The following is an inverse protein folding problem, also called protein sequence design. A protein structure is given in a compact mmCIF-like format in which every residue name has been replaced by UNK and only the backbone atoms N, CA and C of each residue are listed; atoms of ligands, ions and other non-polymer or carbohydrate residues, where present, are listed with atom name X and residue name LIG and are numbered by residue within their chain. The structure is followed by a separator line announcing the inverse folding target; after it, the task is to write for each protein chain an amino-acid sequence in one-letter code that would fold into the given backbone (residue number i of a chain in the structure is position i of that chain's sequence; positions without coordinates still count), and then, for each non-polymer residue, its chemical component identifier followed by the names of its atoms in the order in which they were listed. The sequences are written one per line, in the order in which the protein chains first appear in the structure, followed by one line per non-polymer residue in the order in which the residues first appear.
data_IF_571721723651
#
_entry.id   IF_571721723651
#
_cell.length_a   1.000
_cell.length_b   1.000
_cell.length_c   1.000
_cell.angle_alpha   90.00
_cell.angle_beta   90.00
_cell.angle_gamma   90.00
#
_symmetry.space_group_name_H-M   'P 1'
#
loop_
_entity.id
_entity.type
_entity.pdbx_description
1 polymer ?
#
# COMPACT_ATOMS: atom_id res chain seq x y z
N UNK A 1 -14.08 -2.29 -7.28
CA UNK A 1 -14.99 -1.69 -6.70
C UNK A 1 -16.61 -1.47 -6.57
N UNK A 2 -17.32 -2.53 -5.74
CA UNK A 2 -18.31 -3.04 -5.23
C UNK A 2 -19.38 -1.89 -4.25
N UNK A 3 -20.49 -2.03 -4.41
CA UNK A 3 -21.46 -1.31 -3.36
C UNK A 3 -21.28 -0.21 -2.42
N UNK A 4 -21.06 1.27 -2.79
CA UNK A 4 -20.88 2.15 -2.08
C UNK A 4 -22.36 2.67 -1.64
N UNK A 5 -22.83 3.01 -0.49
CA UNK A 5 -23.51 3.97 -0.28
C UNK A 5 -22.86 5.13 0.08
N UNK A 6 -22.97 6.34 -0.91
CA UNK A 6 -21.93 7.74 -0.21
C UNK A 6 -23.48 8.51 0.24
N UNK A 7 -23.17 8.60 1.20
CA UNK A 7 -23.58 9.81 2.26
C UNK A 7 -22.72 10.62 2.17
N UNK A 8 -22.13 11.74 1.41
CA UNK A 8 -21.59 12.70 0.97
C UNK A 8 -21.78 13.79 1.65
N UNK A 9 -21.16 14.67 2.02
CA UNK A 9 -21.41 15.91 1.91
C UNK A 9 -20.42 16.74 1.29
N UNK A 10 -20.49 18.03 0.18
CA UNK A 10 -19.93 18.30 -0.99
C UNK A 10 -18.47 17.65 -1.12
N UNK A 11 -18.25 16.35 -1.96
CA UNK A 11 -17.11 16.12 -1.95
C UNK A 11 -17.05 15.47 -3.16
N UNK A 12 -15.38 15.74 -4.14
CA UNK A 12 -14.97 15.54 -5.38
C UNK A 12 -14.57 14.05 -5.06
N UNK A 13 -14.86 13.24 -6.35
CA UNK A 13 -13.76 11.77 -6.85
C UNK A 13 -13.63 12.54 -8.30
N UNK A 14 -12.29 12.37 -8.39
CA UNK A 14 -11.67 12.41 -10.20
C UNK A 14 -11.50 11.29 -10.06
N UNK A 15 -12.27 10.42 -10.77
CA UNK A 15 -12.34 8.63 -11.41
C UNK A 15 -13.77 8.30 -11.25
N UNK A 16 -13.53 6.89 -11.46
CA UNK A 16 -14.59 6.12 -11.86
C UNK A 16 -15.31 5.85 -10.33
N UNK A 17 -16.35 5.52 -10.13
CA UNK A 17 -17.47 5.38 -9.20
C UNK A 17 -18.69 4.15 -9.43
N UNK A 18 -19.00 3.90 -8.75
CA UNK A 18 -20.05 2.74 -8.63
C UNK A 18 -20.77 2.90 -7.21
N UNK A 19 -21.74 2.68 -7.03
CA UNK A 19 -22.51 2.96 -5.91
C UNK A 19 -24.20 2.01 -6.05
N UNK A 20 -24.44 2.61 -4.70
CA UNK A 20 -26.76 2.37 -4.73
C UNK A 20 -26.85 2.92 -3.75
N UNK A 21 -28.58 3.55 -3.96
CA UNK A 21 -28.92 4.86 -3.44
C UNK A 21 -28.27 6.29 -4.03
N UNK A 22 -28.63 7.16 -3.39
CA UNK A 22 -28.05 8.50 -3.89
C UNK A 22 -26.89 8.68 -3.37
N UNK A 23 -25.99 9.56 -3.63
CA UNK A 23 -24.72 10.85 -3.48
C UNK A 23 -24.83 11.94 -4.33
N UNK A 24 -24.31 12.77 -3.31
CA UNK A 24 -24.08 14.60 -3.80
C UNK A 24 -22.46 14.39 -3.98
N UNK A 25 -21.94 13.42 -4.47
CA UNK A 25 -20.42 13.86 -4.45
C UNK A 25 -20.25 14.29 -6.11
N UNK A 26 -19.50 15.03 -6.75
CA UNK A 26 -19.10 15.10 -7.66
C UNK A 26 -18.41 13.98 -8.28
N UNK A 27 -18.51 13.14 -9.32
CA UNK A 27 -18.00 12.45 -9.62
C UNK A 27 -17.28 12.57 -11.06
N UNK A 28 -16.25 12.63 -11.72
CA UNK A 28 -15.76 13.19 -13.41
C UNK A 28 -15.70 12.49 -13.90
N UNK A 29 -15.85 10.73 -13.33
CA UNK A 29 -15.06 9.95 -14.16
C UNK A 29 -16.44 9.02 -14.69
N UNK A 30 -16.58 7.88 -14.92
CA UNK A 30 -17.67 6.85 -15.68
C UNK A 30 -18.32 6.77 -13.91
N UNK A 31 -19.66 6.71 -13.76
CA UNK A 31 -20.41 6.16 -12.73
C UNK A 31 -21.23 4.55 -13.27
N UNK A 32 -21.41 4.09 -12.48
CA UNK A 32 -22.16 2.93 -12.75
C UNK A 32 -23.51 2.41 -11.04
N UNK A 33 -24.83 2.55 -11.32
CA UNK A 33 -25.51 2.52 -10.24
C UNK A 33 -26.73 1.09 -10.89
N UNK A 34 -26.71 0.21 -9.93
CA UNK A 34 -25.32 -0.20 -9.02
C UNK A 34 -23.80 -0.95 -9.82
N UNK A 35 -23.33 -1.21 -9.18
CA UNK A 35 -22.12 -1.59 -9.50
C UNK A 35 -22.12 -3.14 -10.25
N UNK A 36 -21.32 -3.59 -11.18
CA UNK A 36 -21.02 -4.11 -12.48
C UNK A 36 -20.54 -5.36 -11.22
N UNK A 37 -20.64 -6.98 -11.95
CA UNK A 37 -20.33 -7.94 -11.04
C UNK A 37 -18.51 -8.05 -11.15
N UNK A 38 -18.45 -8.20 -12.02
CA UNK A 38 -16.98 -7.54 -12.82
C UNK A 38 -15.81 -7.07 -11.88
N UNK A 39 -16.40 -5.87 -11.21
CA UNK A 39 -15.45 -5.08 -10.44
C UNK A 39 -15.44 -5.53 -9.15
N UNK A 40 -16.78 -6.48 -8.59
CA UNK A 40 -16.53 -6.80 -7.18
C UNK A 40 -15.21 -8.55 -7.43
N UNK A 41 -15.12 -9.34 -8.34
CA UNK A 41 -14.39 -10.14 -8.86
C UNK A 41 -12.76 -9.77 -8.84
N UNK A 42 -12.83 -8.35 -9.38
CA UNK A 42 -11.31 -7.44 -9.73
C UNK A 42 -11.04 -7.46 -7.63
N UNK A 43 -12.20 -6.90 -7.56
CA UNK A 43 -11.34 -6.43 -5.72
C UNK A 43 -11.39 -7.91 -5.00
N UNK A 44 -11.60 -8.62 -5.20
CA UNK A 44 -11.87 -10.32 -4.45
C UNK A 44 -10.11 -11.14 -4.81
N UNK A 45 -10.15 -10.64 -6.41
CA UNK A 45 -8.67 -11.29 -6.62
C UNK A 45 -7.42 -10.26 -6.00
N UNK A 46 -8.00 -8.96 -6.14
CA UNK A 46 -7.00 -7.73 -5.49
C UNK A 46 -6.63 -8.19 -3.64
N UNK A 47 -7.88 -8.82 -3.01
CA UNK A 47 -7.48 -8.88 -1.72
C UNK A 47 -6.99 -10.41 -1.72
N UNK A 48 -7.30 -11.36 -2.29
CA UNK A 48 -6.57 -12.77 -2.67
C UNK A 48 -5.10 -12.54 -3.10
N UNK A 49 -4.81 -11.74 -4.16
CA UNK A 49 -3.05 -11.71 -4.43
C UNK A 49 -2.89 -10.60 -3.08
N UNK A 50 -3.25 -9.71 -2.62
CA UNK A 50 -2.17 -8.89 -1.38
C UNK A 50 -2.32 -9.98 -0.10
N UNK A 51 -3.54 -10.62 -0.09
CA UNK A 51 -3.66 -11.87 1.19
C UNK A 51 -2.26 -12.84 1.39
N UNK A 52 -2.22 -13.51 -0.03
CA UNK A 52 -1.09 -14.65 -1.00
C UNK A 52 0.49 -14.02 0.04
N UNK A 53 0.83 -12.25 -0.28
CA UNK A 53 2.08 -12.03 0.16
C UNK A 53 2.69 -12.48 1.33
N UNK A 54 3.58 -12.97 1.24
CA UNK A 54 4.50 -13.49 3.15
C UNK A 54 4.50 -11.46 3.32
N UNK A 55 4.53 -11.39 5.05
CA UNK A 55 4.50 -9.95 5.45
C UNK A 55 5.40 -10.16 6.70
N UNK A 56 6.45 -9.33 7.13
CA UNK A 56 6.72 -8.85 8.05
C UNK A 56 5.89 -8.35 9.13
N UNK A 57 5.67 -9.02 10.24
CA UNK A 57 5.11 -8.83 11.48
C UNK A 57 5.31 -8.05 12.34
N UNK A 58 5.02 -6.48 12.53
CA UNK A 58 4.82 -5.28 13.06
C UNK A 58 4.52 -5.58 14.74
N UNK A 59 3.70 -6.75 14.94
CA UNK A 59 3.27 -6.79 16.24
C UNK A 59 2.16 -8.11 16.57
N UNK A 60 1.60 -8.15 17.91
CA UNK A 60 0.62 -9.34 17.68
C UNK A 60 -0.92 -8.51 18.26
N UNK A 61 -0.66 -7.05 18.55
CA UNK A 61 -1.57 -6.52 18.55
C UNK A 61 -1.96 -4.79 17.68
N UNK A 62 -2.42 -3.83 18.59
CA UNK A 62 -2.83 -2.71 17.80
C UNK A 62 -1.11 -1.59 17.36
N UNK A 63 -0.78 -1.62 16.03
CA UNK A 63 0.25 -0.94 15.65
C UNK A 63 -0.36 0.42 15.69
N UNK A 64 1.11 1.41 15.87
CA UNK A 64 1.03 2.67 15.59
C UNK A 64 2.08 3.07 14.46
N UNK A 65 1.51 3.26 13.23
CA UNK A 65 2.73 3.42 11.72
C UNK A 65 3.51 4.23 12.08
N UNK A 66 3.20 5.32 12.81
CA UNK A 66 4.21 6.72 12.80
C UNK A 66 5.36 6.55 14.25
N UNK A 67 5.26 5.21 15.03
CA UNK A 67 6.03 5.15 15.82
C UNK A 67 6.63 3.56 15.35
N UNK A 68 6.89 2.96 14.26
CA UNK A 68 7.22 1.71 13.82
C UNK A 68 8.37 2.17 13.23
N UNK A 69 9.64 1.28 13.88
CA UNK A 69 10.88 1.48 13.29
C UNK A 69 11.30 0.27 13.13
N UNK A 70 12.00 -0.05 11.80
CA UNK A 70 12.40 -1.28 11.10
C UNK A 70 13.67 -1.47 11.34
N UNK A 71 14.36 -0.32 11.87
CA UNK A 71 15.96 0.14 11.88
C UNK A 71 16.44 0.25 10.25
N UNK A 72 17.81 -0.08 10.23
CA UNK A 72 18.19 0.21 8.84
C UNK A 72 18.42 1.96 8.85
N UNK A 73 18.32 2.72 10.26
CA UNK A 73 18.90 4.36 10.21
C UNK A 73 17.78 4.77 9.28
N UNK A 74 16.40 4.11 9.07
CA UNK A 74 15.30 5.03 8.66
C UNK A 74 14.80 6.24 9.62
N UNK A 75 14.68 5.65 10.99
CA UNK A 75 13.75 6.62 11.66
C UNK A 75 12.61 5.82 11.72
N UNK A 76 11.57 6.56 13.01
CA UNK A 76 10.38 5.71 13.02
C UNK A 76 9.46 5.85 12.17
N UNK A 77 8.44 5.64 11.67
CA UNK A 77 6.92 5.56 10.49
C UNK A 77 7.68 5.74 8.97
N UNK A 78 8.54 5.47 9.16
CA UNK A 78 9.32 5.14 7.50
C UNK A 78 9.05 3.82 6.94
N UNK A 79 8.84 3.84 5.81
CA UNK A 79 8.61 2.38 5.56
C UNK A 79 9.21 2.19 4.23
N UNK A 80 10.18 1.02 4.28
CA UNK A 80 10.64 0.45 2.48
C UNK A 80 9.54 -0.18 2.02
N UNK A 81 9.89 -0.31 0.38
CA UNK A 81 8.87 -1.44 -0.30
C UNK A 81 8.95 -2.91 0.91
N UNK A 82 7.61 -3.25 0.88
CA UNK A 82 7.41 -4.40 1.22
C UNK A 82 5.87 -4.79 1.49
N UNK A 83 5.49 -6.27 2.29
CA UNK A 83 4.12 -6.30 2.97
C UNK A 83 4.73 -6.40 4.78
N UNK A 84 3.45 -5.50 5.05
CA UNK A 84 3.27 -5.30 6.63
C UNK A 84 2.23 -5.88 7.44
N UNK A 85 2.43 -6.64 8.45
CA UNK A 85 0.83 -6.79 8.61
C UNK A 85 0.84 -6.79 10.47
N UNK A 86 -0.09 -6.83 11.09
CA UNK A 86 -0.25 -6.55 12.68
C UNK A 86 -1.30 -7.60 12.58
N UNK A 87 -1.32 -8.27 14.28
CA UNK A 87 -1.93 -8.90 14.79
C UNK A 87 -3.63 -8.14 15.09
N UNK A 88 -3.72 -7.03 14.93
CA UNK A 88 -5.04 -5.74 15.64
C UNK A 88 -4.91 -4.82 14.69
N UNK A 89 -5.55 -3.94 15.06
CA UNK A 89 -5.47 -2.81 14.39
C UNK A 89 -4.24 -2.14 13.66
N UNK A 90 -4.67 -1.09 12.66
CA UNK A 90 -3.14 -0.73 12.23
C UNK A 90 -3.79 1.18 11.92
N UNK A 91 -3.34 2.20 12.83
CA UNK A 91 -2.83 3.15 12.79
C UNK A 91 -2.01 4.38 12.88
N UNK A 92 -2.55 5.75 12.52
CA UNK A 92 -1.53 6.70 12.55
C UNK A 92 -2.17 7.87 13.35
N UNK A 93 -1.15 8.16 14.69
CA UNK A 93 -1.67 8.80 16.03
C UNK A 93 -1.51 10.50 15.58
N UNK A 94 -0.41 10.36 14.79
CA UNK A 94 -0.41 12.16 14.58
C UNK A 94 0.37 11.94 13.49
N UNK A 95 1.12 13.12 12.56
CA UNK A 95 1.89 13.18 11.72
C UNK A 95 1.96 12.70 10.96
N UNK A 96 3.80 11.84 10.70
CA UNK A 96 3.50 11.81 8.84
C UNK A 96 4.05 10.19 8.82
N UNK A 97 3.92 9.34 8.34
CA UNK A 97 4.07 8.17 7.69
C UNK A 97 4.55 8.25 6.37
N UNK A 98 6.11 7.71 6.28
CA UNK A 98 6.71 8.11 4.59
C UNK A 98 7.15 6.70 3.83
N UNK A 99 6.44 6.47 3.13
CA UNK A 99 6.95 5.25 1.88
C UNK A 99 7.91 5.72 1.39
N UNK A 100 9.22 5.21 1.40
CA UNK A 100 10.17 5.68 0.88
C UNK A 100 11.04 4.36 0.21
N UNK A 101 11.00 4.52 -1.61
CA UNK A 101 11.98 3.44 -2.01
C UNK A 101 10.86 3.31 -3.76
N UNK A 102 11.28 2.99 -4.57
CA UNK A 102 10.22 2.34 -5.68
C UNK A 102 9.80 0.52 -5.29
N UNK A 103 8.70 0.41 -4.90
CA UNK A 103 8.15 -0.74 -5.40
C UNK A 103 6.75 -0.86 -4.73
N UNK A 104 6.37 -1.81 -3.97
CA UNK A 104 4.84 -2.30 -3.97
C UNK A 104 4.76 -2.03 -2.46
N UNK A 105 3.94 -1.62 -1.67
CA UNK A 105 3.80 -1.09 -0.37
C UNK A 105 2.62 -2.11 0.15
N UNK A 106 2.24 -2.83 1.26
CA UNK A 106 1.40 -3.61 1.26
C UNK A 106 1.00 -3.67 2.67
N UNK A 107 0.09 -3.15 3.59
CA UNK A 107 -0.41 -2.96 4.78
C UNK A 107 -1.67 -4.19 5.27
N UNK A 108 -1.77 -4.72 6.35
CA UNK A 108 -2.46 -5.85 6.24
C UNK A 108 -3.12 -6.04 8.16
N UNK A 109 -3.56 -5.20 8.66
CA UNK A 109 -4.26 -4.92 9.88
C UNK A 109 -4.96 -5.97 10.13
N UNK A 110 -4.87 -7.40 10.81
CA UNK A 110 -5.87 -8.14 11.53
C UNK A 110 -6.97 -7.44 12.18
N UNK A 111 -7.68 -5.85 12.28
CA UNK A 111 -8.17 -5.23 12.53
C UNK A 111 -8.83 -3.83 11.78
N UNK A 112 -9.22 -2.94 12.32
CA UNK A 112 -9.52 -1.21 11.82
C UNK A 112 -8.26 -0.73 11.24
N UNK A 113 -8.24 -0.01 10.30
CA UNK A 113 -7.33 0.77 10.29
C UNK A 113 -8.21 2.51 9.88
N UNK A 114 -6.98 3.27 10.95
CA UNK A 114 -7.52 4.49 11.39
C UNK A 114 -6.60 5.24 11.07
N UNK A 115 -7.04 6.41 11.13
CA UNK A 115 -6.08 7.80 11.33
C UNK A 115 -6.54 9.33 11.82
N UNK A 116 -6.26 9.53 12.90
CA UNK A 116 -6.51 10.73 12.82
C UNK A 116 -6.49 12.25 12.41
N UNK A 117 -6.85 13.25 13.07
CA UNK A 117 -6.98 14.14 12.34
C UNK A 117 -5.54 15.24 11.62
N UNK A 118 -5.02 15.66 10.50
CA UNK A 118 -4.36 16.05 9.96
C UNK A 118 -2.86 15.18 9.79
N UNK A 119 -2.81 13.75 9.50
CA UNK A 119 -2.37 13.02 9.41
C UNK A 119 -1.29 12.79 7.72
N UNK A 120 -0.36 12.71 7.58
CA UNK A 120 0.01 12.67 6.38
C UNK A 120 0.57 11.30 5.70
N UNK A 121 0.79 10.96 4.73
CA UNK A 121 1.13 9.99 4.04
C UNK A 121 2.10 10.50 3.08
N UNK A 122 3.30 10.29 3.32
CA UNK A 122 4.15 11.08 2.11
C UNK A 122 4.99 9.73 1.56
N UNK A 123 5.26 10.13 0.06
CA UNK A 123 5.84 9.05 -0.88
C UNK A 123 7.16 9.80 -1.24
N UNK A 124 8.40 9.31 -0.94
CA UNK A 124 9.54 9.32 -1.47
C UNK A 124 9.96 8.55 -2.28
N UNK A 125 11.58 8.53 -2.57
CA UNK A 125 12.41 7.59 -2.98
C UNK A 125 12.00 6.81 -4.35
N UNK A 126 11.15 7.69 -5.08
CA UNK A 126 10.39 6.69 -6.25
C UNK A 126 9.05 5.93 -5.62
N UNK A 127 8.97 5.92 -4.53
CA UNK A 127 7.42 5.70 -4.54
C UNK A 127 6.50 5.05 -4.97
N UNK A 128 5.63 5.02 -5.24
CA UNK A 128 4.25 5.53 -6.25
C UNK A 128 2.76 5.11 -5.50
N UNK A 129 1.91 6.07 -5.45
CA UNK A 129 1.10 5.84 -4.93
C UNK A 129 -0.29 5.02 -5.38
N UNK A 130 0.14 4.29 -6.90
CA UNK A 130 -0.50 3.00 -7.01
C UNK A 130 -0.40 2.01 -6.82
N UNK A 131 0.86 2.01 -6.22
CA UNK A 131 1.64 0.35 -5.82
C UNK A 131 1.44 0.38 -3.86
N UNK A 132 0.61 1.27 -3.84
CA UNK A 132 0.30 1.28 -2.03
C UNK A 132 -0.81 0.62 -1.73
N UNK A 133 -1.06 -0.46 -0.83
CA UNK A 133 -2.72 -1.45 -0.78
C UNK A 133 -2.55 -1.37 0.48
N UNK A 134 -3.60 -1.31 1.06
CA UNK A 134 -4.36 -1.47 2.76
C UNK A 134 -5.60 -2.05 2.55
N UNK A 135 -5.35 -3.37 3.45
CA UNK A 135 -6.43 -4.61 3.46
C UNK A 135 -6.72 -5.02 4.82
N UNK A 136 -7.68 -3.61 5.22
CA UNK A 136 -7.88 -3.99 6.72
C UNK A 136 -9.02 -5.10 6.48
N UNK A 137 -8.78 -6.19 7.77
CA UNK A 137 -10.00 -6.90 8.10
C UNK A 137 -11.50 -6.15 8.92
N UNK A 138 -10.88 -4.75 9.85
CA UNK A 138 -11.98 -4.23 10.21
C UNK A 138 -12.48 -2.83 9.18
N UNK A 139 -13.32 -1.86 10.07
CA UNK A 139 -13.82 -0.80 9.29
C UNK A 139 -12.44 0.06 9.19
N UNK A 140 -12.74 0.89 8.06
CA UNK A 140 -11.45 2.02 7.86
C UNK A 140 -12.41 3.29 8.27
N UNK A 141 -11.41 4.29 9.28
CA UNK A 141 -11.92 5.45 9.49
C UNK A 141 -10.41 6.56 9.24
N UNK A 142 -10.56 7.53 8.12
CA UNK A 142 -9.73 8.67 8.26
C UNK A 142 -10.00 9.86 8.50
N UNK A 143 -9.54 10.52 9.92
CA UNK A 143 -9.30 11.36 10.59
C UNK A 143 -9.55 12.86 9.29
N UNK A 144 -10.11 14.22 9.79
CA UNK A 144 -10.13 14.88 8.91
C UNK A 144 -9.18 15.46 8.78
N UNK A 145 -9.00 16.19 7.72
CA UNK A 145 -7.73 17.16 6.98
C UNK A 145 -6.72 15.95 6.98
N UNK A 146 -6.36 14.40 7.11
CA UNK A 146 -6.18 13.50 6.16
C UNK A 146 -5.53 13.64 5.09
N UNK A 147 -3.99 13.63 4.73
CA UNK A 147 -3.63 13.36 3.27
C UNK A 147 -3.29 11.64 3.15
N UNK A 148 -4.17 10.68 2.54
CA UNK A 148 -3.72 9.61 2.19
C UNK A 148 -3.22 8.95 0.93
N UNK A 149 -2.70 8.11 0.50
CA UNK A 149 -2.24 7.46 -0.31
C UNK A 149 -2.49 6.03 -0.71
N UNK A 150 -2.84 5.61 -1.43
CA UNK A 150 -2.52 4.17 -2.22
C UNK A 150 -4.54 3.63 -2.14
N UNK A 151 -4.56 2.50 -2.57
CA UNK A 151 -5.75 1.85 -2.46
C UNK A 151 -6.14 0.98 -1.18
N UNK A 152 -7.48 1.45 -0.75
CA UNK A 152 -7.71 0.40 0.47
C UNK A 152 -8.47 -0.48 -0.37
N UNK A 153 -8.45 -2.00 0.64
CA UNK A 153 -9.42 -2.87 -0.06
C UNK A 153 -10.13 -3.60 1.30
N UNK A 154 -11.12 -2.67 1.56
CA UNK A 154 -11.54 -2.72 2.78
C UNK A 154 -12.28 -4.02 3.05
N UNK A 155 -12.31 -5.39 3.76
CA UNK A 155 -12.88 -6.04 4.01
C UNK A 155 -14.01 -6.15 4.82
N UNK A 156 -14.26 -5.20 5.60
CA UNK A 156 -15.61 -5.04 6.68
C UNK A 156 -16.53 -4.31 5.88
N UNK A 157 -16.31 -3.83 4.90
CA UNK A 157 -17.20 -3.10 3.97
C UNK A 157 -17.44 -1.91 4.21
N UNK A 158 -16.64 -1.41 5.64
CA UNK A 158 -17.02 -0.32 6.56
C UNK A 158 -16.40 0.92 6.37
N UNK A 159 -16.29 2.40 5.35
CA UNK A 159 -14.74 3.13 5.43
C UNK A 159 -15.63 4.33 5.38
N UNK A 160 -15.14 5.04 6.66
CA UNK A 160 -15.25 6.36 7.01
C UNK A 160 -14.05 7.36 6.33
N UNK A 161 -14.48 8.79 5.64
CA UNK A 161 -13.81 9.77 5.24
C UNK A 161 -14.28 10.94 6.11
N UNK A 162 -13.48 11.33 7.26
CA UNK A 162 -13.86 12.50 7.88
C UNK A 162 -13.33 13.96 6.98
N UNK A 163 -13.94 14.82 7.56
CA UNK A 163 -13.82 16.41 6.82
C UNK A 163 -12.70 16.53 6.02
N UNK A 164 -12.48 17.43 4.58
CA UNK A 164 -11.33 18.18 4.02
C UNK A 164 -10.71 17.02 3.83
N UNK A 165 -11.00 15.36 4.03
CA UNK A 165 -9.78 14.92 3.73
C UNK A 165 -9.14 14.67 1.99
N UNK A 166 -7.79 14.38 1.17
CA UNK A 166 -7.60 14.36 0.10
C UNK A 166 -6.74 12.76 0.06
N UNK A 167 -7.22 12.15 -0.62
CA UNK A 167 -6.74 10.93 -1.27
C UNK A 167 -6.27 10.89 -2.60
N UNK A 168 -5.24 10.23 -2.65
CA UNK A 168 -4.86 9.97 -3.82
C UNK A 168 -4.57 8.50 -3.98
N UNK A 169 -5.39 7.76 -4.48
CA UNK A 169 -5.88 6.40 -4.49
C UNK A 169 -7.00 5.63 -4.84
N UNK A 170 -7.47 4.58 -4.17
CA UNK A 170 -9.21 4.11 -4.67
C UNK A 170 -9.50 3.46 -3.10
N UNK A 171 -10.86 3.59 -2.92
CA UNK A 171 -11.58 3.24 -2.11
C UNK A 171 -12.01 1.99 -2.52
N UNK A 172 -12.50 0.64 -1.64
CA UNK A 172 -12.98 -0.53 -2.33
C UNK A 172 -13.75 -1.06 -1.05
N UNK A 173 -15.03 -0.98 -1.27
CA UNK A 173 -15.92 -2.09 -0.20
C UNK A 173 -17.09 -2.31 -0.74
N UNK A 174 -16.88 -3.60 -1.40
CA UNK A 174 -18.32 -4.13 -2.06
C UNK A 174 -19.62 -3.95 -1.73
N UNK A 175 -20.17 -4.49 -0.75
CA UNK A 175 -21.02 -4.56 0.15
C UNK A 175 -21.36 -3.69 1.17
N UNK A 176 -20.78 -2.28 0.86
CA UNK A 176 -20.91 -1.73 2.33
C UNK A 176 -21.05 -0.31 2.21
N UNK A 177 -20.60 0.84 3.27
CA UNK A 177 -21.06 1.98 3.03
C UNK A 177 -19.93 2.56 3.01
N UNK A 178 -19.64 4.09 2.16
CA UNK A 178 -18.56 4.62 2.59
C UNK A 178 -19.07 6.21 2.58
N UNK A 179 -18.92 6.54 3.90
CA UNK A 179 -19.32 7.77 4.33
C UNK A 179 -18.34 8.85 4.33
N UNK A 180 -18.48 9.51 3.03
CA UNK A 180 -18.13 10.71 3.10
C UNK A 180 -18.24 12.24 3.81
N UNK A 181 -18.01 12.75 4.88
CA UNK A 181 -17.59 14.21 5.65
C UNK A 181 -17.40 15.15 4.19
N UNK A 182 -17.33 16.35 5.05
CA UNK A 182 -17.50 17.34 3.53
C UNK A 182 -16.22 17.81 3.33
N UNK A 183 -16.03 18.21 1.70
CA UNK A 183 -15.05 18.91 1.38
C UNK A 183 -13.97 17.67 1.04
N UNK A 184 -14.25 16.44 0.61
CA UNK A 184 -13.57 15.49 0.90
C UNK A 184 -12.89 15.66 -0.85
N UNK A 185 -11.60 15.48 -1.47
CA UNK A 185 -10.48 14.64 -2.42
C UNK A 185 -10.58 13.75 -2.75
N UNK A 186 -11.00 12.25 -3.67
CA UNK A 186 -10.47 11.48 -4.10
C UNK A 186 -10.07 11.51 -5.39
N UNK A 187 -8.71 11.51 -5.32
CA UNK A 187 -8.25 11.62 -7.29
C UNK A 187 -7.78 10.13 -7.33
N UNK A 188 -7.60 9.48 -8.81
CA UNK A 188 -7.14 8.01 -9.22
C UNK A 188 -5.53 8.71 -9.13
N UNK A 189 -5.39 7.76 -8.59
CA UNK A 189 -3.68 7.27 -8.39
C UNK A 189 -3.30 7.49 -9.88
N UNK A 190 -1.55 8.16 -10.05
CA UNK A 190 -1.37 8.08 -11.34
C UNK A 190 -0.75 6.59 -12.31
N UNK A 191 -0.18 7.01 -13.00
CA UNK A 191 0.47 5.36 -13.69
C UNK A 191 1.81 5.60 -12.93
N UNK A 192 2.15 4.51 -12.31
CA UNK A 192 3.64 4.65 -12.10
C UNK A 192 4.86 4.42 -13.05
N UNK A 193 5.78 4.95 -13.45
CA UNK A 193 6.80 4.92 -14.08
C UNK A 193 7.30 3.73 -13.71
N UNK A 194 7.62 2.61 -14.21
CA UNK A 194 8.89 1.67 -13.77
C UNK A 194 10.08 1.91 -14.25
N UNK A 195 10.90 1.73 -12.90
CA UNK A 195 12.21 2.26 -13.20
C UNK A 195 12.72 1.31 -13.86
N UNK A 196 13.97 2.27 -14.67
CA UNK A 196 14.31 1.26 -15.72
C UNK A 196 14.96 0.19 -15.20
N UNK A 197 15.31 -0.80 -15.51
CA UNK A 197 16.31 -1.99 -14.90
C UNK A 197 17.72 -1.20 -14.76
N UNK A 198 18.02 -2.03 -13.92
CA UNK A 198 19.26 -1.31 -13.34
C UNK A 198 20.29 -2.35 -13.90
N UNK A 199 21.03 -1.82 -15.00
CA UNK A 199 21.84 -2.35 -15.86
C UNK A 199 22.30 -3.19 -14.34
N UNK A 200 22.29 -4.86 -14.84
CA UNK A 200 23.25 -5.78 -14.06
C UNK A 200 24.42 -5.63 -14.39
N UNK A 201 25.36 -5.28 -13.69
CA UNK A 201 27.03 -5.17 -13.93
C UNK A 201 27.26 -6.70 -14.41
N UNK A 202 27.43 -6.62 -15.97
CA UNK A 202 28.37 -7.90 -16.68
C UNK A 202 29.63 -7.88 -15.78
N UNK A 203 30.52 -9.00 -15.35
CA UNK A 203 31.34 -9.17 -15.16
C UNK A 203 32.35 -9.40 -16.09
N UNK A 204 33.35 -8.33 -16.37
CA UNK A 204 33.72 -8.72 -17.44
C UNK A 204 34.41 -10.02 -17.58
N UNK A 205 34.79 -10.27 -19.06
CA UNK A 205 35.64 -11.81 -19.45
C UNK A 205 36.65 -12.02 -18.68
N UNK A 206 37.56 -11.10 -18.43
CA UNK A 206 38.47 -10.74 -17.09
C UNK A 206 38.38 -10.98 -16.31
N UNK A 207 37.30 -10.55 -15.93
CA UNK A 207 36.79 -10.73 -13.96
C UNK A 207 36.47 -12.40 -13.75
N UNK A 208 35.50 -12.82 -14.99
CA UNK A 208 35.02 -14.28 -14.62
C UNK A 208 36.38 -15.13 -15.15
N UNK A 209 37.33 -15.13 -15.68
CA UNK A 209 38.42 -15.77 -15.56
C UNK A 209 39.52 -16.01 -14.49
N UNK A 210 39.70 -14.55 -14.06
CA UNK A 210 40.31 -14.44 -12.56
C UNK A 210 39.50 -15.17 -11.51
N UNK A 211 38.34 -15.15 -11.32
CA UNK A 211 37.48 -15.96 -10.38
C UNK A 211 37.19 -17.26 -10.68
N UNK A 212 37.69 -17.68 -11.73
CA UNK A 212 37.30 -19.33 -12.48
C UNK A 212 39.28 -19.94 -11.46
N UNK A 213 40.77 -18.77 -12.15
CA UNK A 213 41.50 -19.09 -11.41
C UNK A 213 41.92 -19.02 -10.04
N UNK A 214 41.07 -18.51 -9.39
CA UNK A 214 40.98 -18.38 -7.95
C UNK A 214 40.52 -19.58 -7.51
N UNK A 215 39.55 -20.15 -8.18
CA UNK A 215 38.72 -21.57 -7.57
C UNK A 215 39.64 -22.41 -7.79
N UNK A 216 40.11 -22.62 -9.03
CA UNK A 216 41.22 -23.55 -9.38
C UNK A 216 42.38 -23.81 -8.55
N UNK A 217 43.05 -22.81 -8.23
CA UNK A 217 43.90 -22.87 -7.41
C UNK A 217 44.02 -23.03 -5.83
N UNK A 218 42.55 -22.64 -5.08
CA UNK A 218 42.25 -23.37 -3.64
C UNK A 218 42.15 -24.95 -4.00
N UNK A 219 41.41 -25.17 -5.26
CA UNK A 219 41.76 -26.69 -5.05
C UNK A 219 42.98 -27.28 -5.28
N UNK A 220 44.03 -26.88 -6.16
CA UNK A 220 45.50 -27.54 -6.50
C UNK A 220 46.42 -27.84 -5.00
N UNK A 221 45.93 -26.63 -4.00
CA UNK A 221 46.55 -26.82 -2.38
C UNK A 221 45.87 -27.47 -1.87
N UNK A 222 44.72 -28.06 -2.16
CA UNK A 222 44.13 -28.59 -0.62
C UNK A 222 44.54 -30.60 -1.20
N UNK A 223 44.35 -30.81 -2.51
CA UNK A 223 45.06 -31.60 -2.85
C UNK A 223 47.00 -32.14 -2.87
N UNK A 224 47.84 -31.07 -2.63
CA UNK A 224 49.15 -31.06 -2.55
C UNK A 224 49.10 -31.58 -0.48
N UNK A 225 48.35 -31.15 0.38
CA UNK A 225 48.43 -31.16 1.99
C UNK A 225 47.76 -32.68 2.12
N UNK A 226 47.18 -33.46 1.49
CA UNK A 226 46.57 -35.03 1.67
C UNK A 226 47.97 -36.07 1.57
N UNK A 227 49.01 -35.17 1.00
CA UNK A 227 49.87 -36.45 -0.07
C UNK A 227 51.32 -36.48 1.22
N UNK A 228 51.44 -35.83 2.05
CA UNK A 228 52.52 -36.03 2.50
C UNK A 228 52.09 -36.39 4.54
#
# INVERSE_FOLDING_TARGET
VTALTLTSAASTITGDGCYTGASTAVITGTTAVPCNAARTTERDNAVTAVNGQACTPLGGGAVNLNLVNLGGGLGPGVFPPGCYSSGGAMGVSAGTVTLSGAGVYIFRPTGTLTTAAGTTMAVTGGACESNVFWAPTGATTLGANTTFKGTILDSANAVTVLNAATMIGRILAPTGTITLGGGNTITRPPTCTTAPPVPIPTLSEWALIAFAMLIAGFGLFKQRQRRG
#
